data_IF_021546577374
#
_entry.id   IF_021546577374
#
_cell.length_a   1.000
_cell.length_b   1.000
_cell.length_c   1.000
_cell.angle_alpha   90.00
_cell.angle_beta   90.00
_cell.angle_gamma   90.00
#
_symmetry.space_group_name_H-M   'P 1'
#
loop_
_entity.id
_entity.type
_entity.pdbx_description
1 polymer ?
#
# COMPACT_ATOMS: atom_id res chain seq x y z
N UNK A 1 -21.10 -28.69 -16.76
CA UNK A 1 -21.77 -27.96 -15.63
C UNK A 1 -21.74 -27.03 -15.29
N UNK A 2 -23.16 -26.69 -14.92
CA UNK A 2 -23.55 -25.18 -14.18
C UNK A 2 -23.12 -24.77 -12.84
N UNK A 3 -22.50 -23.94 -11.95
CA UNK A 3 -21.90 -23.28 -11.22
C UNK A 3 -22.35 -21.90 -10.60
N UNK A 4 -22.14 -21.68 -9.27
CA UNK A 4 -22.26 -20.32 -8.49
C UNK A 4 -21.18 -19.73 -8.42
N UNK A 5 -20.89 -18.31 -9.41
CA UNK A 5 -20.43 -17.65 -8.89
C UNK A 5 -19.97 -17.21 -7.47
N UNK A 6 -18.52 -17.10 -6.92
CA UNK A 6 -18.52 -16.99 -5.33
C UNK A 6 -18.20 -15.06 -5.37
N UNK A 7 -18.17 -14.61 -6.27
CA UNK A 7 -18.06 -13.35 -6.45
C UNK A 7 -19.59 -12.32 -6.44
N UNK A 8 -20.34 -13.16 -7.58
CA UNK A 8 -21.56 -12.41 -7.57
C UNK A 8 -22.76 -13.33 -7.67
N UNK A 9 -22.76 -14.28 -6.84
CA UNK A 9 -23.66 -15.69 -7.07
C UNK A 9 -24.43 -16.32 -8.48
N UNK A 10 -24.02 -15.29 -9.26
CA UNK A 10 -25.00 -15.71 -10.62
C UNK A 10 -24.42 -17.45 -11.22
N UNK A 11 -25.40 -17.54 -11.64
CA UNK A 11 -25.21 -19.22 -12.29
C UNK A 11 -24.12 -18.99 -13.26
N UNK A 12 -23.21 -19.67 -13.62
CA UNK A 12 -22.77 -19.70 -14.92
C UNK A 12 -22.40 -21.20 -15.14
N UNK A 13 -21.55 -21.09 -17.25
CA UNK A 13 -21.35 -22.89 -17.34
C UNK A 13 -19.33 -22.46 -16.84
N UNK A 14 -19.15 -23.42 -16.50
CA UNK A 14 -17.89 -23.62 -16.33
C UNK A 14 -17.24 -24.04 -17.85
N UNK A 15 -15.48 -23.26 -17.86
CA UNK A 15 -15.19 -23.44 -18.98
C UNK A 15 -14.49 -25.19 -19.38
N UNK A 16 -14.85 -25.79 -20.30
CA UNK A 16 -14.51 -27.16 -20.56
C UNK A 16 -13.23 -27.61 -19.74
N UNK A 17 -12.01 -26.69 -20.64
CA UNK A 17 -10.63 -26.54 -20.13
C UNK A 17 -10.35 -26.22 -18.42
N UNK A 18 -11.37 -26.16 -17.62
CA UNK A 18 -11.49 -25.88 -16.22
C UNK A 18 -12.29 -25.89 -15.70
N UNK A 19 -12.67 -27.19 -15.39
CA UNK A 19 -13.52 -27.97 -14.57
C UNK A 19 -14.05 -27.14 -12.98
N UNK A 20 -12.71 -26.89 -12.45
CA UNK A 20 -12.89 -26.49 -11.00
C UNK A 20 -13.21 -24.75 -11.59
N UNK A 21 -13.70 -23.93 -12.20
CA UNK A 21 -13.90 -22.46 -12.28
C UNK A 21 -14.89 -22.23 -10.91
N UNK A 22 -14.41 -21.24 -10.03
CA UNK A 22 -15.33 -20.85 -9.50
C UNK A 22 -15.62 -19.38 -9.48
N UNK A 23 -15.48 -18.84 -10.59
CA UNK A 23 -15.93 -17.43 -10.87
C UNK A 23 -16.30 -17.14 -12.25
N UNK A 24 -17.12 -16.32 -12.58
CA UNK A 24 -17.81 -16.49 -13.98
C UNK A 24 -17.05 -15.56 -14.25
N UNK A 25 -17.15 -15.62 -15.68
CA UNK A 25 -16.21 -14.89 -16.70
C UNK A 25 -16.52 -13.68 -16.81
N UNK A 26 -17.47 -12.55 -15.70
CA UNK A 26 -17.33 -11.06 -15.87
C UNK A 26 -16.33 -10.25 -15.23
N UNK A 27 -15.40 -9.27 -15.56
CA UNK A 27 -14.63 -8.19 -15.46
C UNK A 27 -14.57 -8.50 -14.22
N UNK A 28 -15.54 -7.71 -13.44
CA UNK A 28 -15.47 -7.74 -11.83
C UNK A 28 -15.44 -8.88 -11.10
N UNK A 29 -16.11 -9.93 -11.32
CA UNK A 29 -15.50 -10.70 -10.99
C UNK A 29 -14.26 -11.74 -10.77
N UNK A 30 -14.13 -11.38 -11.91
CA UNK A 30 -12.31 -11.57 -12.42
C UNK A 30 -11.33 -10.94 -11.45
N UNK A 31 -11.60 -9.46 -11.54
CA UNK A 31 -11.05 -8.76 -10.47
C UNK A 31 -10.86 -8.99 -9.06
N UNK A 32 -12.10 -9.64 -8.50
CA UNK A 32 -12.15 -10.15 -7.49
C UNK A 32 -11.88 -11.28 -6.94
N UNK A 33 -11.89 -12.00 -7.65
CA UNK A 33 -11.14 -13.55 -7.90
C UNK A 33 -9.13 -13.18 -7.60
N UNK A 34 -9.02 -12.01 -8.24
CA UNK A 34 -7.45 -12.06 -8.28
C UNK A 34 -7.54 -11.12 -7.31
N UNK A 35 -8.13 -10.41 -6.43
CA UNK A 35 -7.55 -9.47 -5.18
C UNK A 35 -7.72 -10.73 -4.40
N UNK A 36 -8.81 -11.32 -3.77
CA UNK A 36 -9.01 -12.20 -2.81
C UNK A 36 -7.75 -13.46 -2.86
N UNK A 37 -7.37 -13.75 -4.08
CA UNK A 37 -5.76 -14.46 -4.35
C UNK A 37 -4.58 -14.18 -3.53
N UNK A 38 -4.21 -12.56 -4.47
CA UNK A 38 -3.49 -11.80 -3.62
C UNK A 38 -3.65 -11.59 -2.15
N UNK A 39 -4.52 -11.63 -1.81
CA UNK A 39 -4.55 -11.27 -0.43
C UNK A 39 -4.45 -12.70 0.49
N UNK A 40 -4.79 -13.63 0.19
CA UNK A 40 -4.49 -15.61 0.60
C UNK A 40 -3.34 -15.31 0.77
N UNK A 41 -2.81 -14.77 -0.50
CA UNK A 41 -0.85 -15.34 -0.83
C UNK A 41 -0.10 -14.10 0.10
N UNK A 42 -0.69 -12.68 0.52
CA UNK A 42 0.30 -12.00 1.36
C UNK A 42 -0.01 -12.38 2.68
N UNK A 43 -1.23 -12.97 3.41
CA UNK A 43 -1.45 -13.60 4.34
C UNK A 43 -0.60 -15.08 4.93
N UNK A 44 -0.20 -15.76 3.79
CA UNK A 44 0.12 -17.13 3.73
C UNK A 44 1.18 -17.72 3.27
N UNK A 45 1.84 -16.32 2.26
CA UNK A 45 2.73 -17.23 1.89
C UNK A 45 3.81 -16.32 2.22
N UNK A 46 5.13 -16.79 3.36
CA UNK A 46 6.45 -15.80 3.72
C UNK A 46 7.33 -15.38 2.70
N UNK A 47 7.38 -16.19 1.49
CA UNK A 47 8.60 -15.99 0.79
C UNK A 47 7.33 -14.65 -0.23
N UNK A 48 6.03 -14.81 -0.40
CA UNK A 48 5.88 -13.89 -1.11
C UNK A 48 5.63 -12.10 -0.66
N UNK A 49 5.55 -12.37 0.87
CA UNK A 49 6.08 -11.07 2.05
C UNK A 49 7.40 -10.82 2.20
N UNK A 50 8.62 -11.41 2.08
CA UNK A 50 9.83 -11.41 2.33
C UNK A 50 10.76 -11.14 0.77
N UNK A 51 10.15 -11.37 -0.47
CA UNK A 51 11.10 -10.52 -1.69
C UNK A 51 10.92 -9.83 -2.37
N UNK A 52 9.27 -8.99 -2.26
CA UNK A 52 9.07 -7.49 -2.58
C UNK A 52 9.95 -6.86 -2.50
N UNK A 53 10.55 -5.88 -1.30
CA UNK A 53 11.25 -4.89 -1.23
C UNK A 53 12.54 -5.20 -1.92
N UNK A 54 13.06 -6.15 -1.87
CA UNK A 54 14.51 -5.81 -3.02
C UNK A 54 14.27 -6.30 -4.19
N UNK A 55 13.65 -6.62 -4.77
CA UNK A 55 13.47 -6.68 -5.92
C UNK A 55 12.79 -5.48 -6.81
N UNK A 56 12.14 -4.78 -6.09
CA UNK A 56 11.48 -2.95 -6.11
C UNK A 56 12.92 -2.99 -6.10
N UNK A 57 13.40 -2.47 -5.20
CA UNK A 57 14.92 -1.68 -4.91
C UNK A 57 15.98 -1.78 -6.56
N UNK A 58 16.57 -3.37 -6.43
CA UNK A 58 17.11 -3.70 -7.59
C UNK A 58 16.67 -3.05 -8.93
N UNK A 59 15.14 -3.09 -9.05
CA UNK A 59 14.48 -2.71 -10.24
C UNK A 59 14.76 -1.28 -10.31
N UNK A 60 14.23 -0.51 -9.21
CA UNK A 60 14.38 0.98 -9.40
C UNK A 60 16.13 1.99 -9.55
N UNK A 61 16.80 0.66 -9.31
CA UNK A 61 18.22 1.01 -9.63
C UNK A 61 18.90 0.67 -10.77
N UNK A 62 17.72 -0.45 -11.54
CA UNK A 62 18.23 -0.60 -12.83
C UNK A 62 17.38 0.30 -13.87
N UNK A 63 16.48 1.07 -13.29
CA UNK A 63 15.49 1.53 -13.98
C UNK A 63 15.40 3.24 -13.67
N UNK A 64 16.10 3.96 -13.29
CA UNK A 64 15.96 5.13 -12.09
C UNK A 64 15.13 5.95 -13.11
N UNK A 65 15.66 6.40 -14.37
CA UNK A 65 14.51 7.18 -14.37
C UNK A 65 13.37 7.07 -15.29
N UNK A 66 12.88 5.30 -15.03
CA UNK A 66 11.64 5.08 -16.13
C UNK A 66 10.35 5.65 -15.60
N UNK A 67 10.22 6.06 -13.88
CA UNK A 67 8.78 6.73 -13.92
C UNK A 67 8.97 7.92 -14.13
N UNK A 68 9.66 8.76 -14.15
CA UNK A 68 9.92 10.39 -14.94
C UNK A 68 9.88 10.19 -16.24
N UNK A 69 10.42 8.94 -16.62
CA UNK A 69 9.56 9.03 -18.47
C UNK A 69 8.41 8.59 -18.69
N UNK A 70 7.55 7.25 -18.13
CA UNK A 70 6.47 7.10 -17.85
C UNK A 70 5.41 7.92 -17.61
N UNK A 71 5.69 8.76 -16.44
CA UNK A 71 5.00 9.98 -16.41
C UNK A 71 4.88 11.17 -17.42
N UNK A 72 5.62 11.52 -18.02
CA UNK A 72 5.65 12.07 -19.32
C UNK A 72 4.92 11.64 -20.55
N UNK A 73 5.39 10.16 -20.79
CA UNK A 73 4.78 9.82 -21.69
C UNK A 73 2.83 9.36 -21.37
N UNK A 74 2.84 9.60 -20.54
CA UNK A 74 1.53 9.06 -19.99
C UNK A 74 0.97 10.45 -18.98
N UNK A 75 0.53 11.49 -19.63
CA UNK A 75 0.33 12.79 -18.98
C UNK A 75 -0.71 12.81 -18.13
N UNK A 76 -2.14 12.13 -18.86
CA UNK A 76 -3.53 11.79 -18.55
C UNK A 76 -3.50 10.86 -17.06
N UNK A 77 -2.65 10.33 -17.27
CA UNK A 77 -2.23 9.30 -15.78
C UNK A 77 -1.73 10.15 -14.69
N UNK A 78 -0.60 10.77 -14.76
CA UNK A 78 -0.11 11.59 -14.28
C UNK A 78 -0.72 12.31 -13.41
N UNK A 79 -1.77 13.68 -14.20
CA UNK A 79 -2.93 14.29 -13.87
C UNK A 79 -3.37 13.56 -12.85
N UNK A 80 -4.27 12.56 -13.48
CA UNK A 80 -5.51 12.13 -12.53
C UNK A 80 -4.42 11.51 -11.14
N UNK A 81 -3.55 11.08 -11.43
CA UNK A 81 -3.01 10.72 -9.58
C UNK A 81 -3.00 11.43 -8.89
N UNK A 82 -2.30 12.50 -9.73
CA UNK A 82 -2.18 14.20 -8.74
C UNK A 82 -3.56 14.75 -7.92
N UNK A 83 -4.59 14.80 -8.98
CA UNK A 83 -5.48 15.19 -8.46
C UNK A 83 -6.67 14.17 -7.25
N UNK A 84 -5.97 13.00 -7.25
CA UNK A 84 -6.76 12.01 -6.52
C UNK A 84 -5.71 11.80 -5.18
N UNK A 85 -4.59 12.36 -5.46
CA UNK A 85 -3.67 12.68 -3.85
C UNK A 85 -4.05 13.69 -3.78
N UNK A 86 -3.99 15.28 -4.51
CA UNK A 86 -4.99 16.02 -3.80
C UNK A 86 -6.02 15.62 -2.79
N UNK A 87 -7.50 15.13 -3.50
CA UNK A 87 -8.20 14.73 -2.64
C UNK A 87 -8.28 14.04 -1.30
N UNK A 88 -7.12 13.18 -1.53
CA UNK A 88 -6.43 12.22 -0.34
C UNK A 88 -6.22 13.18 0.95
N UNK A 89 -5.17 14.47 0.41
CA UNK A 89 -4.77 14.78 1.17
C UNK A 89 -5.22 15.66 2.05
N UNK A 90 -6.31 16.50 1.24
CA UNK A 90 -7.75 17.68 1.65
C UNK A 90 -8.12 16.59 2.94
N UNK A 91 -8.79 15.15 2.37
CA UNK A 91 -9.50 14.36 3.41
C UNK A 91 -8.57 13.92 4.84
N UNK A 92 -7.53 13.91 4.37
CA UNK A 92 -6.26 13.78 5.85
C UNK A 92 -6.55 14.99 6.63
N UNK A 93 -7.29 14.92 8.26
CA UNK A 93 -6.99 15.28 9.22
C UNK A 93 -5.41 15.88 9.49
N UNK A 94 -4.66 15.07 9.08
CA UNK A 94 -3.25 15.08 9.37
C UNK A 94 -2.61 16.05 7.87
N UNK A 95 -2.16 17.36 7.70
CA UNK A 95 -1.72 17.75 6.85
C UNK A 95 -0.57 17.68 6.40
N UNK A 96 0.55 17.23 6.96
CA UNK A 96 1.56 16.61 7.32
C UNK A 96 2.32 15.71 6.82
N UNK A 97 2.32 15.81 5.47
CA UNK A 97 3.11 14.34 4.82
C UNK A 97 4.82 14.85 4.71
N UNK A 98 5.01 14.18 5.80
CA UNK A 98 6.80 14.59 5.63
C UNK A 98 7.10 13.81 4.65
N UNK A 99 8.02 14.49 3.70
CA UNK A 99 8.60 14.17 2.55
C UNK A 99 9.99 14.11 3.34
N UNK A 100 10.58 12.35 3.34
CA UNK A 100 11.45 11.71 4.12
C UNK A 100 12.74 12.42 3.85
N UNK A 101 13.21 13.04 2.92
CA UNK A 101 14.04 14.20 2.52
C UNK A 101 14.40 15.79 3.05
N UNK A 102 12.52 16.13 3.82
CA UNK A 102 12.89 17.07 4.52
C UNK A 102 12.70 17.07 6.18
N UNK A 103 13.55 16.68 6.84
CA UNK A 103 13.91 16.99 8.07
C UNK A 103 13.94 18.66 7.98
N UNK A 104 12.92 19.66 9.07
CA UNK A 104 13.00 20.45 9.43
C UNK A 104 14.04 20.20 10.12
N UNK A 105 15.40 21.48 9.99
CA UNK A 105 16.57 21.51 10.80
C UNK A 105 15.67 21.42 12.40
N UNK A 106 16.60 19.96 13.16
CA UNK A 106 15.83 19.44 14.50
C UNK A 106 15.75 19.80 15.10
N UNK A 107 14.81 20.78 15.24
CA UNK A 107 13.97 21.37 16.51
C UNK A 107 14.53 20.75 17.72
N UNK A 108 15.11 21.24 18.99
CA UNK A 108 14.91 20.04 20.14
C UNK A 108 14.04 19.96 20.27
N UNK A 109 13.65 18.41 20.65
CA UNK A 109 12.33 18.27 20.98
C UNK A 109 11.60 18.86 22.72
N UNK A 110 10.88 19.40 22.66
CA UNK A 110 10.44 20.23 22.69
C UNK A 110 10.05 19.22 24.54
N UNK A 111 9.59 19.84 25.78
CA UNK A 111 9.20 19.05 26.81
C UNK A 111 7.79 18.95 26.49
N UNK A 112 7.64 17.75 27.02
CA UNK A 112 5.74 17.69 26.63
C UNK A 112 5.25 15.98 26.60
N UNK A 113 4.41 15.62 26.07
CA UNK A 113 3.83 14.14 25.72
C UNK A 113 4.14 14.19 24.31
N UNK A 114 4.69 12.98 24.36
CA UNK A 114 4.54 12.45 22.86
C UNK A 114 3.64 11.38 22.99
N UNK A 115 3.54 10.24 21.74
CA UNK A 115 3.05 9.34 21.63
C UNK A 115 4.55 8.82 20.29
N UNK A 116 4.39 7.42 21.00
CA UNK A 116 5.55 7.12 20.63
C UNK A 116 4.84 5.85 19.94
N UNK A 117 4.88 5.32 18.70
CA UNK A 117 4.56 4.35 17.82
C UNK A 117 6.23 3.60 17.38
N UNK A 118 6.40 1.80 17.90
CA UNK A 118 7.63 1.22 18.08
C UNK A 118 7.58 0.81 16.70
N UNK A 119 8.50 1.55 15.54
CA UNK A 119 8.75 0.96 14.34
C UNK A 119 9.83 -0.50 14.62
N UNK A 120 8.92 -1.58 14.57
CA UNK A 120 9.51 -3.29 14.46
C UNK A 120 9.12 -3.14 13.01
N UNK A 121 10.29 -3.73 12.21
CA UNK A 121 11.11 -4.01 11.00
C UNK A 121 9.54 -4.57 10.25
N UNK A 122 9.31 -3.83 9.32
CA UNK A 122 8.40 -4.17 8.39
C UNK A 122 6.53 -4.49 8.91
N UNK A 123 6.31 -3.47 10.24
CA UNK A 123 4.65 -3.80 10.51
C UNK A 123 4.52 -2.61 11.35
N UNK A 124 4.08 -1.74 10.51
CA UNK A 124 3.41 -0.65 11.70
C UNK A 124 2.39 -1.29 12.44
N UNK A 125 2.58 -1.65 13.31
CA UNK A 125 1.53 -1.99 14.47
C UNK A 125 0.78 -0.60 15.23
N UNK A 126 -0.69 -0.90 14.95
CA UNK A 126 -1.36 -0.02 15.82
C UNK A 126 -1.91 -0.15 16.97
N UNK A 127 -1.08 -1.40 17.14
CA UNK A 127 -1.91 -2.10 19.04
C UNK A 127 -0.47 -1.72 20.48
N UNK A 128 0.26 -0.91 20.00
CA UNK A 128 1.58 -0.63 20.60
C UNK A 128 1.49 0.81 20.78
N UNK A 129 0.71 2.03 21.11
CA UNK A 129 1.14 3.22 21.18
C UNK A 129 1.78 3.31 22.87
N UNK A 130 2.73 3.81 22.71
CA UNK A 130 3.29 4.33 24.49
C UNK A 130 2.81 6.24 24.59
N UNK A 131 2.36 6.55 25.19
CA UNK A 131 2.34 7.76 26.03
C UNK A 131 3.68 7.92 26.43
N UNK A 132 4.35 8.91 26.86
CA UNK A 132 5.84 9.47 27.02
C UNK A 132 5.81 10.79 27.22
N UNK A 133 6.59 10.91 28.40
CA UNK A 133 6.83 12.47 28.68
C UNK A 133 8.34 12.40 28.51
N UNK A 134 8.53 13.75 27.48
CA UNK A 134 9.84 14.22 27.61
C UNK A 134 10.02 15.49 28.31
N UNK A 135 10.92 15.65 28.80
CA UNK A 135 11.59 16.54 29.75
C UNK A 135 12.88 17.03 29.69
N UNK A 136 13.26 18.03 28.94
CA UNK A 136 14.67 18.45 28.04
C UNK A 136 14.71 19.40 29.69
N UNK A 137 15.85 18.88 30.14
CA UNK A 137 16.63 19.17 31.15
C UNK A 137 17.77 20.58 30.92
N UNK A 138 18.36 20.34 29.41
CA UNK A 138 18.74 21.59 29.35
C UNK A 138 18.84 21.65 27.33
N UNK A 139 18.97 22.95 26.88
CA UNK A 139 18.79 23.02 25.06
C UNK A 139 20.39 23.52 25.07
N UNK A 140 21.13 23.13 24.06
CA UNK A 140 22.49 24.29 23.71
C UNK A 140 22.11 24.98 23.17
#
# INVERSE_FOLDING_TARGET
>A
MTKQCKACGKAFQSHPKVPNQTYCSSPECQRERRRRWLEEKRQFDADYQGNEPQKIEQWRNEHPDYWKQYRLDNPDYANRNRNLQQTRNQRSRNPMIANVYELPELSPLASGRYRLIPVIADVIANEYELIVEITVLSIP
#
